data_IF_763925821268
#
_entry.id   IF_763925821268
#
_cell.length_a   1.000
_cell.length_b   1.000
_cell.length_c   1.000
_cell.angle_alpha   90.00
_cell.angle_beta   90.00
_cell.angle_gamma   90.00
#
_symmetry.space_group_name_H-M   'P 1'
#
loop_
_entity.id
_entity.type
_entity.pdbx_description
1 polymer ?
#
# COMPACT_ATOMS: atom_id res chain seq x y z
N UNK A 1 15.49 12.49 -12.00
CA UNK A 1 14.47 11.98 -11.79
C UNK A 1 13.43 11.07 -13.36
N UNK A 2 13.96 10.43 -13.73
CA UNK A 2 12.77 9.62 -14.48
C UNK A 2 11.56 9.17 -14.76
N UNK A 3 10.81 9.98 -15.38
CA UNK A 3 9.36 9.84 -14.93
C UNK A 3 8.37 8.65 -15.55
N UNK A 4 8.06 7.99 -14.15
CA UNK A 4 7.59 6.86 -14.71
C UNK A 4 6.07 6.84 -15.17
N UNK A 5 6.08 6.67 -16.01
CA UNK A 5 4.69 6.67 -16.73
C UNK A 5 3.41 5.26 -16.41
N UNK A 6 2.42 5.70 -16.71
CA UNK A 6 1.27 4.70 -15.69
C UNK A 6 0.93 3.53 -16.75
N UNK A 7 1.24 2.11 -16.09
CA UNK A 7 1.07 1.29 -17.05
C UNK A 7 -0.59 1.03 -17.47
N UNK A 8 -0.76 1.02 -18.39
CA UNK A 8 -2.88 0.94 -18.74
C UNK A 8 -2.94 -0.52 -18.08
N UNK A 9 -2.41 -1.60 -18.26
CA UNK A 9 -2.84 -3.12 -17.76
C UNK A 9 -2.67 -3.21 -16.67
N UNK A 10 -1.84 -2.29 -15.88
CA UNK A 10 -2.54 -2.45 -14.42
C UNK A 10 -3.44 -1.27 -13.69
N UNK A 11 -4.11 -0.60 -14.72
CA UNK A 11 -5.12 0.55 -14.31
C UNK A 11 -4.70 1.27 -13.66
N UNK A 12 -3.05 2.18 -13.42
CA UNK A 12 -2.77 2.46 -12.66
C UNK A 12 -2.97 4.12 -12.69
N UNK A 13 -3.65 4.72 -11.48
CA UNK A 13 -3.68 6.31 -11.38
C UNK A 13 -3.38 6.82 -10.19
N UNK A 14 -2.24 7.78 -10.89
CA UNK A 14 -1.49 8.06 -9.69
C UNK A 14 -2.16 9.09 -8.96
N UNK A 15 -2.13 9.15 -7.51
CA UNK A 15 -3.09 10.38 -6.86
C UNK A 15 -1.78 11.34 -6.71
N UNK A 16 -1.82 12.78 -6.80
CA UNK A 16 -1.09 13.64 -6.93
C UNK A 16 -0.93 14.45 -5.78
N UNK A 17 -2.34 14.36 -5.12
CA UNK A 17 -2.96 16.00 -4.17
C UNK A 17 -2.10 15.05 -2.76
N UNK A 18 -1.01 16.21 -2.55
CA UNK A 18 -0.81 15.35 -0.79
C UNK A 18 -2.24 15.74 0.20
N UNK A 19 -3.19 16.74 -0.12
CA UNK A 19 -4.16 17.04 0.63
C UNK A 19 -5.01 16.17 0.36
N UNK A 20 -5.33 15.01 -0.27
CA UNK A 20 -6.21 14.42 -0.57
C UNK A 20 -5.71 13.02 0.00
N UNK A 21 -4.30 12.87 -0.43
CA UNK A 21 -3.69 11.31 0.56
C UNK A 21 -3.79 11.58 2.02
N UNK A 22 -2.91 12.58 2.82
CA UNK A 22 -3.39 12.95 3.70
C UNK A 22 -4.97 12.45 4.09
N UNK A 23 -5.63 13.32 4.12
CA UNK A 23 -7.19 13.02 4.26
C UNK A 23 -7.67 11.64 4.57
N UNK A 24 -7.10 10.84 3.19
CA UNK A 24 -6.81 9.72 3.29
C UNK A 24 -6.46 8.72 4.18
N UNK A 25 -5.60 8.67 4.74
CA UNK A 25 -4.63 8.33 5.68
C UNK A 25 -5.08 8.66 6.79
N UNK A 26 -5.91 9.77 7.11
CA UNK A 26 -6.57 10.34 8.29
C UNK A 26 -8.29 9.67 8.55
N UNK A 27 -8.39 9.05 7.39
CA UNK A 27 -9.81 8.04 7.52
C UNK A 27 -9.04 7.07 8.36
N UNK A 28 -7.99 6.61 7.94
CA UNK A 28 -7.96 4.98 8.65
C UNK A 28 -8.04 5.52 9.99
N UNK A 29 -9.25 4.52 10.93
CA UNK A 29 -9.05 4.59 12.36
C UNK A 29 -9.42 3.50 12.54
N UNK A 30 -8.72 3.09 13.54
CA UNK A 30 -9.36 1.12 14.02
C UNK A 30 -10.90 1.95 14.79
N UNK A 31 -11.28 0.57 15.47
CA UNK A 31 -12.09 0.47 16.27
C UNK A 31 -11.26 0.49 17.99
N UNK A 32 -11.49 2.05 18.43
CA UNK A 32 -10.96 2.68 20.04
C UNK A 32 -9.38 2.93 20.08
N UNK A 33 -8.28 2.32 18.51
CA UNK A 33 -7.20 2.90 18.55
C UNK A 33 -6.49 2.58 17.02
N UNK A 34 -5.35 3.44 16.62
CA UNK A 34 -4.84 2.48 15.87
C UNK A 34 -4.77 1.36 15.51
N UNK A 35 -4.78 0.62 14.10
CA UNK A 35 -4.45 -0.63 13.89
C UNK A 35 -2.88 -0.82 14.42
N UNK A 36 -2.55 -1.89 14.60
CA UNK A 36 -0.87 -2.05 15.16
C UNK A 36 0.02 -2.28 13.65
N UNK A 37 -0.47 -2.92 13.10
CA UNK A 37 -0.26 -3.02 11.69
C UNK A 37 -1.04 -2.47 10.68
N UNK A 38 -0.38 -2.42 9.63
CA UNK A 38 -0.70 -2.08 8.40
C UNK A 38 -0.35 -2.18 6.89
N UNK A 39 -1.00 -2.39 5.61
CA UNK A 39 -0.51 -3.44 4.63
C UNK A 39 -0.90 -1.97 3.74
N UNK A 40 -0.25 -1.55 3.37
CA UNK A 40 -0.48 -0.38 1.77
C UNK A 40 -0.33 -1.61 0.49
N UNK A 41 -1.78 -1.94 -0.23
CA UNK A 41 -1.82 -2.28 -1.50
C UNK A 41 -1.80 -0.86 -2.84
N UNK A 42 -0.74 -1.46 -3.67
CA UNK A 42 -0.62 -0.56 -4.41
C UNK A 42 -0.08 0.67 -4.41
N UNK A 43 1.33 1.12 -3.34
CA UNK A 43 1.85 2.09 -2.96
C UNK A 43 2.62 3.31 -4.45
N UNK A 44 2.85 2.56 -5.49
CA UNK A 44 3.04 3.25 -6.69
C UNK A 44 4.16 3.89 -6.46
N UNK A 45 3.80 5.76 -6.82
CA UNK A 45 5.11 6.29 -6.29
C UNK A 45 5.17 6.85 -4.61
N UNK A 46 4.49 6.29 -3.97
CA UNK A 46 4.85 6.10 -2.79
C UNK A 46 3.87 7.41 -1.95
N UNK A 47 2.53 8.25 -2.58
CA UNK A 47 2.12 9.46 -2.27
C UNK A 47 1.35 9.10 -0.78
N UNK A 48 0.48 7.76 -0.63
CA UNK A 48 0.23 7.58 0.79
C UNK A 48 0.71 7.24 1.77
N UNK A 49 1.37 6.37 1.26
CA UNK A 49 3.58 5.63 1.77
C UNK A 49 3.93 6.71 2.81
N UNK A 50 4.33 8.03 2.38
CA UNK A 50 5.28 8.87 2.81
C UNK A 50 4.61 9.25 3.90
N UNK A 51 2.96 9.65 4.09
CA UNK A 51 2.37 9.44 6.00
C UNK A 51 1.88 8.19 6.37
N UNK A 52 1.60 7.45 5.76
CA UNK A 52 1.46 5.80 7.04
C UNK A 52 2.84 5.59 7.74
N UNK A 53 4.00 5.76 6.96
CA UNK A 53 5.30 5.58 7.11
C UNK A 53 6.07 6.25 8.55
N UNK A 54 5.24 7.44 8.85
CA UNK A 54 5.38 8.24 10.17
C UNK A 54 4.67 8.14 11.22
N UNK A 55 3.35 7.36 10.93
CA UNK A 55 2.72 6.97 11.34
C UNK A 55 3.19 5.49 11.82
N UNK A 56 3.12 4.57 11.77
CA UNK A 56 3.52 2.92 11.80
C UNK A 56 5.19 2.81 11.68
N UNK A 57 5.80 3.29 10.70
CA UNK A 57 7.03 3.48 11.39
C UNK A 57 7.49 1.32 10.84
N UNK A 58 8.19 0.76 11.51
CA UNK A 58 8.19 -0.80 11.27
C UNK A 58 7.25 -1.69 11.03
N UNK A 59 5.89 -0.89 11.46
CA UNK A 59 4.75 -1.76 11.21
C UNK A 59 4.07 -1.57 9.80
N UNK A 60 4.28 -1.06 9.16
CA UNK A 60 4.26 -0.56 7.47
C UNK A 60 4.38 -1.93 6.54
N UNK A 61 3.45 -2.70 6.02
CA UNK A 61 3.56 -2.96 4.93
C UNK A 61 3.42 -2.66 3.44
N UNK A 62 4.28 -2.48 2.35
CA UNK A 62 3.53 -2.39 1.39
C UNK A 62 3.89 -3.66 0.35
N UNK A 63 2.95 -3.74 -0.56
CA UNK A 63 2.43 -4.90 -1.83
C UNK A 63 2.55 -4.21 -3.18
N UNK A 64 3.26 -4.13 -4.30
CA UNK A 64 3.27 -3.56 -4.94
C UNK A 64 3.52 -4.44 -6.27
N UNK A 65 2.60 -4.34 -7.32
CA UNK A 65 2.84 -5.49 -8.50
C UNK A 65 3.88 -4.88 -9.57
N UNK A 66 4.14 -3.61 -9.31
CA UNK A 66 4.96 -2.92 -10.30
C UNK A 66 6.48 -2.88 -9.86
N UNK A 67 7.08 -4.08 -10.35
CA UNK A 67 8.80 -4.10 -9.93
C UNK A 67 9.61 -2.74 -10.63
N UNK A 68 8.85 -2.03 -11.00
CA UNK A 68 9.85 -0.97 -11.52
C UNK A 68 9.66 0.47 -10.36
N UNK A 69 8.73 0.13 -9.51
CA UNK A 69 8.74 0.84 -8.74
C UNK A 69 9.20 0.16 -6.92
N UNK A 70 9.01 -0.63 -7.29
CA UNK A 70 10.07 -1.69 -5.82
C UNK A 70 10.90 -1.07 -5.28
N UNK A 71 12.49 -0.81 -6.31
CA UNK A 71 13.42 -0.31 -5.72
C UNK A 71 13.09 1.07 -5.45
N UNK A 72 12.32 1.98 -5.91
CA UNK A 72 12.34 3.67 -5.37
C UNK A 72 11.48 3.44 -3.95
N UNK A 73 10.53 2.48 -4.15
CA UNK A 73 10.08 2.24 -2.44
C UNK A 73 11.19 1.82 -1.65
N UNK A 74 12.01 0.71 -1.81
CA UNK A 74 13.11 0.52 -0.71
C UNK A 74 14.17 1.29 -0.29
N UNK A 75 14.47 2.43 -1.38
CA UNK A 75 15.53 3.45 -1.01
C UNK A 75 14.91 4.89 -0.40
N UNK A 76 13.43 5.02 -0.59
CA UNK A 76 13.28 6.01 0.08
C UNK A 76 12.26 5.44 1.48
N UNK A 77 12.14 4.68 1.99
CA UNK A 77 11.84 3.79 3.27
C UNK A 77 12.55 2.28 3.55
N UNK A 78 13.73 2.94 4.12
CA UNK A 78 15.05 1.84 4.40
C UNK A 78 14.50 0.97 5.21
N UNK A 79 13.63 1.50 6.85
CA UNK A 79 13.55 0.90 7.56
C UNK A 79 12.16 -0.55 7.26
N UNK A 80 12.01 -0.17 5.76
CA UNK A 80 10.40 -1.05 5.74
C UNK A 80 11.11 -1.89 4.62
N UNK A 81 12.10 -1.63 3.95
CA UNK A 81 12.44 -2.23 2.94
C UNK A 81 12.45 -3.55 2.35
N UNK A 82 12.26 -4.61 3.85
CA UNK A 82 12.04 -6.28 3.82
C UNK A 82 10.55 -6.45 3.68
N UNK A 83 9.96 -5.16 4.04
CA UNK A 83 8.27 -5.10 4.18
C UNK A 83 7.94 -4.94 2.78
N UNK A 84 8.59 -4.65 1.70
CA UNK A 84 7.82 -4.50 0.67
C UNK A 84 7.72 -5.39 -0.30
N UNK A 85 6.62 -6.03 -0.33
CA UNK A 85 6.24 -7.38 -1.45
C UNK A 85 6.11 -7.05 -3.03
N UNK A 86 6.81 -6.97 -3.73
CA UNK A 86 6.92 -7.19 -5.31
C UNK A 86 6.04 -8.25 -5.89
N UNK A 87 4.91 -8.21 -5.27
CA UNK A 87 3.59 -9.36 -5.86
C UNK A 87 2.45 -9.08 -6.00
N UNK A 88 1.94 -9.70 -6.77
CA UNK A 88 0.37 -9.46 -7.30
C UNK A 88 -0.10 -9.41 -5.62
N UNK A 89 -1.47 -8.65 -5.38
CA UNK A 89 -2.10 -9.03 -3.68
C UNK A 89 -3.09 -9.70 -4.20
N UNK A 90 -3.60 -9.87 -5.33
CA UNK A 90 -4.36 -11.16 -5.05
C UNK A 90 -3.41 -12.72 -5.18
N UNK A 91 -2.59 -12.49 -5.48
CA UNK A 91 -1.78 -13.88 -5.00
C UNK A 91 -1.41 -14.07 -3.51
N UNK A 92 -1.65 -13.08 -2.65
CA UNK A 92 -0.67 -13.25 -1.53
C UNK A 92 -1.47 -13.89 -0.15
N UNK A 93 -1.22 -14.72 0.16
CA UNK A 93 -2.03 -15.74 1.22
C UNK A 93 -1.53 -14.30 2.79
N UNK A 94 -2.04 -13.68 3.32
CA UNK A 94 -2.04 -12.83 4.16
C UNK A 94 -2.10 -13.58 5.64
N UNK A 95 -2.96 -14.68 6.08
CA UNK A 95 -2.40 -15.35 6.75
C UNK A 95 -1.29 -15.96 7.50
N UNK A 96 -0.32 -16.28 6.43
CA UNK A 96 1.14 -16.38 6.00
C UNK A 96 1.83 -15.67 6.50
N UNK A 97 2.03 -14.64 6.62
CA UNK A 97 2.38 -13.10 6.75
C UNK A 97 2.10 -12.57 8.31
N UNK A 98 0.70 -12.04 8.34
CA UNK A 98 0.23 -11.71 9.20
C UNK A 98 -0.95 -12.91 10.38
N UNK A 99 -0.36 -12.42 11.70
CA UNK A 99 -0.77 -13.46 12.67
C UNK A 99 -1.95 -12.47 13.26
N UNK A 100 -1.56 -11.18 13.39
CA UNK A 100 -2.75 -10.19 14.21
C UNK A 100 -3.65 -9.95 13.46
N UNK A 101 -4.45 -9.01 13.50
CA UNK A 101 -5.43 -7.96 12.62
C UNK A 101 -4.10 -6.75 12.43
N UNK A 102 -4.44 -6.70 10.62
CA UNK A 102 -4.12 -6.08 9.95
C UNK A 102 -4.77 -4.76 9.41
N UNK A 103 -4.63 -3.75 9.20
CA UNK A 103 -5.23 -2.44 8.85
C UNK A 103 -4.94 -2.57 7.05
N UNK A 104 -5.88 -2.52 6.23
CA UNK A 104 -5.42 -2.45 5.39
C UNK A 104 -6.17 -0.90 4.44
N UNK A 105 -4.70 -0.63 3.25
CA UNK A 105 -5.26 0.32 2.94
C UNK A 105 -4.60 0.78 1.57
N UNK A 106 -5.19 1.38 0.30
CA UNK A 106 -4.49 1.93 -0.93
C UNK A 106 -5.49 2.59 -1.61
N UNK A 107 -4.98 3.19 -2.71
CA UNK A 107 -5.57 3.62 -3.55
C UNK A 107 -6.05 3.24 -5.05
N UNK A 108 -6.74 1.74 -4.83
CA UNK A 108 -7.40 0.70 -5.75
C UNK A 108 -7.22 1.33 -6.84
N UNK A 109 -6.72 0.39 -7.83
CA UNK A 109 -7.44 0.37 -9.35
C UNK A 109 -9.13 0.39 -9.43
N UNK A 110 -9.96 0.90 -10.20
CA UNK A 110 -11.05 0.36 -10.39
C UNK A 110 -11.43 -0.83 -10.62
N UNK A 111 -10.34 -1.33 -11.58
CA UNK A 111 -11.03 -2.54 -12.72
C UNK A 111 -10.56 -3.80 -11.73
N UNK A 112 -9.76 -3.97 -10.63
CA UNK A 112 -9.43 -4.59 -9.84
C UNK A 112 -10.36 -4.71 -8.41
N UNK A 113 -10.92 -3.66 -8.34
CA UNK A 113 -11.53 -3.09 -6.57
C UNK A 113 -11.96 -3.81 -5.96
N UNK A 114 -13.54 -4.56 -6.74
CA UNK A 114 -14.05 -5.69 -6.43
C UNK A 114 -13.46 -7.15 -5.66
N UNK A 115 -12.11 -7.75 -6.61
CA UNK A 115 -11.80 -8.50 -6.26
C UNK A 115 -10.40 -8.77 -5.29
N UNK A 116 -10.16 -7.33 -5.06
CA UNK A 116 -9.22 -7.10 -3.68
C UNK A 116 -10.32 -6.92 -2.33
N UNK A 117 -11.40 -6.55 -2.36
CA UNK A 117 -12.40 -6.57 -1.38
C UNK A 117 -12.82 -8.24 -1.26
N UNK A 118 -13.20 -9.23 -1.88
CA UNK A 118 -13.29 -10.14 -1.57
C UNK A 118 -12.04 -11.38 -1.18
N UNK A 119 -10.84 -10.80 -1.54
CA UNK A 119 -9.24 -11.61 -1.28
C UNK A 119 -9.04 -10.95 0.28
N UNK A 120 -9.94 -9.94 1.10
CA UNK A 120 -9.58 -8.97 2.13
C UNK A 120 -10.66 -10.06 3.32
N UNK A 121 -11.87 -10.08 2.34
CA UNK A 121 -13.03 -10.70 3.65
C UNK A 121 -12.96 -12.21 3.37
N UNK A 122 -12.67 -13.15 2.62
CA UNK A 122 -12.09 -14.69 2.57
C UNK A 122 -10.89 -14.67 3.35
#
# INVERSE_FOLDING_TARGET
MSSHFPKKYFGQHFLKEKSIAEKICNSLQGVGSEYNTLLEIGPGQGVLTQFLYERYKENLHLVEIDKDLVPNLKKNYPLIANQVYEKDFLELNLGSIFKEQVGIIGNFPYNISSQILFTIVE
#
